data_IF_997693229355
#
_entry.id   IF_997693229355
#
_cell.length_a   1.000
_cell.length_b   1.000
_cell.length_c   1.000
_cell.angle_alpha   90.00
_cell.angle_beta   90.00
_cell.angle_gamma   90.00
#
_symmetry.space_group_name_H-M   'P 1'
#
loop_
_entity.id
_entity.type
_entity.pdbx_description
1 polymer ?
#
# COMPACT_ATOMS: atom_id res chain seq x y z
N UNK A 1 8.43 -8.24 -18.68
CA UNK A 1 9.44 -7.23 -18.71
C UNK A 1 9.37 -6.69 -17.05
N UNK A 2 10.45 -6.94 -16.97
CA UNK A 2 10.32 -5.73 -15.63
C UNK A 2 10.92 -4.16 -16.33
N UNK A 3 10.12 -3.33 -15.83
CA UNK A 3 9.94 -1.85 -16.10
C UNK A 3 11.05 -1.70 -15.62
N UNK A 4 11.63 -0.41 -16.85
CA UNK A 4 13.38 0.28 -16.39
C UNK A 4 12.56 1.25 -15.08
N UNK A 5 11.43 1.72 -14.93
CA UNK A 5 10.59 2.48 -14.20
C UNK A 5 11.14 2.57 -12.50
N UNK A 6 11.36 0.99 -11.84
CA UNK A 6 11.65 1.02 -10.75
C UNK A 6 13.11 0.72 -10.29
N UNK A 7 13.83 1.01 -8.99
CA UNK A 7 15.04 0.75 -8.94
C UNK A 7 14.29 -0.92 -8.62
N UNK A 8 15.62 -2.05 -8.75
CA UNK A 8 15.60 -3.23 -8.81
C UNK A 8 15.86 -3.91 -7.82
N UNK A 9 14.59 -4.55 -7.34
CA UNK A 9 14.86 -5.54 -5.91
C UNK A 9 16.04 -6.18 -6.21
N UNK A 10 17.00 -6.50 -4.80
CA UNK A 10 17.62 -7.90 -4.59
C UNK A 10 16.98 -8.91 -3.74
N UNK A 11 16.62 -9.59 -4.63
CA UNK A 11 15.78 -11.27 -4.82
C UNK A 11 16.66 -12.21 -3.57
N UNK A 12 16.09 -12.72 -2.66
CA UNK A 12 16.28 -13.80 -1.66
C UNK A 12 15.33 -14.26 -0.73
N UNK A 13 15.78 -15.36 -0.24
CA UNK A 13 14.84 -16.06 0.62
C UNK A 13 15.43 -16.05 1.94
N UNK A 14 14.62 -15.43 3.00
CA UNK A 14 14.97 -15.00 4.74
C UNK A 14 15.28 -16.23 5.73
N UNK A 15 15.66 -16.27 6.34
CA UNK A 15 16.31 -17.51 7.41
C UNK A 15 15.16 -18.67 8.05
N UNK A 16 13.87 -17.48 7.84
CA UNK A 16 12.49 -18.45 7.75
C UNK A 16 11.47 -18.91 6.95
N UNK A 17 12.65 -18.69 6.01
CA UNK A 17 11.47 -19.18 4.49
C UNK A 17 10.74 -18.20 3.63
N UNK A 18 11.03 -16.83 3.74
CA UNK A 18 9.84 -15.64 3.77
C UNK A 18 10.52 -15.53 2.56
N UNK A 19 10.20 -14.94 0.99
CA UNK A 19 10.90 -14.64 -0.08
C UNK A 19 11.53 -12.77 0.37
N UNK A 20 12.38 -12.69 0.35
CA UNK A 20 13.12 -10.83 0.49
C UNK A 20 13.27 -10.34 -0.49
N UNK A 21 13.18 -9.18 -0.59
CA UNK A 21 13.50 -8.35 -1.46
C UNK A 21 13.81 -7.29 -1.05
N UNK A 22 15.16 -6.58 -0.96
CA UNK A 22 15.63 -5.45 -0.65
C UNK A 22 16.37 -4.08 -2.13
N UNK A 23 16.32 -3.24 -1.64
CA UNK A 23 16.66 -2.06 -2.45
C UNK A 23 17.52 -1.14 -1.54
N UNK A 24 18.20 -0.40 -2.76
CA UNK A 24 19.24 0.53 -1.66
C UNK A 24 19.36 1.78 -2.18
N UNK A 25 18.01 2.87 -1.34
CA UNK A 25 18.33 3.94 -2.25
C UNK A 25 18.35 5.22 -1.05
N UNK A 26 18.73 6.24 -1.10
CA UNK A 26 18.80 7.20 -0.51
C UNK A 26 17.54 8.11 -0.32
N UNK A 27 16.63 8.06 0.80
CA UNK A 27 15.52 9.04 0.85
C UNK A 27 15.54 10.53 1.44
N UNK A 28 15.17 11.34 0.40
CA UNK A 28 15.47 13.06 0.81
C UNK A 28 13.96 13.33 1.48
N UNK A 29 13.40 14.22 2.26
CA UNK A 29 12.94 15.05 2.96
C UNK A 29 11.90 15.42 2.41
N UNK A 30 11.97 15.78 0.91
CA UNK A 30 10.85 15.89 -0.23
C UNK A 30 10.33 14.60 -0.64
N UNK A 31 10.97 13.10 0.28
CA UNK A 31 10.18 12.14 -0.29
C UNK A 31 10.21 11.11 -1.47
N UNK A 32 11.63 12.02 -2.30
CA UNK A 32 12.20 11.41 -3.41
C UNK A 32 12.88 10.23 -3.06
N UNK A 33 13.10 9.24 -3.54
CA UNK A 33 14.15 8.30 -3.51
C UNK A 33 15.29 8.45 -4.63
N UNK A 34 16.58 8.17 -4.16
CA UNK A 34 17.63 8.18 -5.46
C UNK A 34 18.52 7.07 -4.83
N UNK A 35 18.74 6.59 -6.38
CA UNK A 35 20.12 5.60 -6.72
C UNK A 35 21.26 5.63 -6.28
N UNK A 36 21.90 4.94 -6.02
CA UNK A 36 23.41 5.02 -6.13
C UNK A 36 23.93 5.81 -7.35
N UNK A 37 23.09 5.67 -8.44
CA UNK A 37 23.58 6.16 -9.85
C UNK A 37 22.65 7.46 -10.24
N UNK A 38 22.40 8.33 -9.26
CA UNK A 38 21.46 9.50 -9.06
C UNK A 38 20.35 9.75 -9.47
N UNK A 39 20.04 8.30 -9.95
CA UNK A 39 18.09 7.90 -11.27
C UNK A 39 17.39 8.18 -9.58
N UNK A 40 15.94 9.20 -9.91
CA UNK A 40 15.25 9.62 -8.86
C UNK A 40 14.15 9.14 -9.44
N UNK A 41 13.22 8.48 -8.05
CA UNK A 41 12.42 7.40 -8.20
C UNK A 41 11.04 7.90 -6.98
N UNK A 42 10.07 8.15 -7.64
CA UNK A 42 8.59 8.31 -6.79
C UNK A 42 8.30 7.04 -5.44
N UNK A 43 8.21 6.10 -5.85
CA UNK A 43 8.64 5.22 -4.63
C UNK A 43 9.15 3.97 -5.01
N UNK A 44 9.30 2.72 -4.23
CA UNK A 44 9.76 1.74 -4.63
C UNK A 44 8.44 1.13 -4.96
N UNK A 45 8.37 -0.13 -5.70
CA UNK A 45 7.28 -0.69 -6.13
C UNK A 45 7.78 -2.15 -6.09
N UNK A 46 7.09 -3.30 -5.78
CA UNK A 46 6.78 -4.79 -5.10
C UNK A 46 5.55 -5.16 -5.13
N UNK A 47 5.61 -6.24 -5.55
CA UNK A 47 4.48 -7.40 -5.66
C UNK A 47 4.94 -8.33 -5.48
N UNK A 48 3.67 -9.60 -4.70
CA UNK A 48 4.45 -10.86 -4.71
C UNK A 48 2.89 -11.82 -3.91
N UNK A 49 2.96 -13.25 -4.52
CA UNK A 49 2.13 -13.70 -3.55
C UNK A 49 2.12 -14.27 -2.29
N UNK A 50 0.84 -14.19 -2.11
CA UNK A 50 0.43 -14.18 -0.66
C UNK A 50 -0.60 -15.33 -0.04
N UNK A 51 -0.22 -16.06 1.08
CA UNK A 51 -1.31 -16.98 1.19
C UNK A 51 -1.80 -16.75 2.50
N UNK A 52 -1.82 -15.21 2.75
CA UNK A 52 -2.92 -15.13 3.63
C UNK A 52 -4.16 -14.74 3.78
N UNK A 53 -5.07 -15.04 4.50
CA UNK A 53 -6.48 -15.32 4.66
C UNK A 53 -7.08 -13.58 4.07
N UNK A 54 -6.89 -13.05 2.91
CA UNK A 54 -7.39 -11.01 3.12
C UNK A 54 -8.76 -11.32 2.94
N UNK A 55 -9.50 -12.21 3.19
CA UNK A 55 -11.15 -11.49 3.63
C UNK A 55 -11.37 -10.44 5.00
N UNK A 56 -12.65 -9.83 4.53
CA UNK A 56 -13.08 -8.86 5.98
C UNK A 56 -14.35 -9.21 6.05
N UNK A 57 -14.82 -9.20 7.14
CA UNK A 57 -15.92 -9.28 7.59
C UNK A 57 -17.20 -7.75 7.72
N UNK A 58 -16.17 -6.59 7.28
CA UNK A 58 -16.97 -5.68 7.23
C UNK A 58 -16.07 -4.67 5.83
N UNK A 59 -17.09 -3.44 5.43
CA UNK A 59 -16.23 -2.64 4.24
C UNK A 59 -17.34 -1.93 3.69
N UNK A 60 -17.17 -1.93 2.65
CA UNK A 60 -17.83 -0.57 2.02
C UNK A 60 -18.15 -1.25 0.52
N UNK A 61 -19.57 -1.26 0.20
CA UNK A 61 -20.09 -1.06 -1.56
C UNK A 61 -19.59 -0.06 -2.24
N UNK A 62 -19.21 0.07 -2.74
CA UNK A 62 -19.02 1.13 -3.34
C UNK A 62 -19.54 1.17 -5.17
N UNK A 63 -20.13 1.97 -5.42
CA UNK A 63 -20.79 2.27 -7.16
C UNK A 63 -19.48 3.07 -7.61
N UNK A 64 -19.54 2.21 -9.08
CA UNK A 64 -18.71 2.84 -10.08
C UNK A 64 -18.50 4.25 -10.27
N UNK A 65 -19.30 4.92 -10.31
CA UNK A 65 -19.38 6.60 -10.48
C UNK A 65 -18.69 7.06 -8.65
N UNK A 66 -19.16 6.66 -7.47
CA UNK A 66 -18.52 7.32 -6.30
C UNK A 66 -16.71 6.56 -6.28
N UNK A 67 -16.54 6.07 -7.08
CA UNK A 67 -15.02 5.29 -6.84
C UNK A 67 -14.07 6.15 -6.27
N UNK A 68 -14.00 7.18 -6.96
CA UNK A 68 -13.03 8.19 -6.80
C UNK A 68 -12.79 8.87 -5.77
N UNK A 69 -14.42 9.60 -5.45
CA UNK A 69 -14.53 10.48 -4.31
C UNK A 69 -14.67 9.74 -3.22
N UNK A 70 -14.56 8.46 -2.95
CA UNK A 70 -14.72 7.34 -2.09
C UNK A 70 -12.90 7.13 -1.58
N UNK A 71 -12.20 6.98 -2.81
CA UNK A 71 -10.71 6.54 -2.61
C UNK A 71 -10.37 7.60 -1.41
N UNK A 72 -10.56 8.92 -2.79
CA UNK A 72 -10.06 10.38 -1.87
C UNK A 72 -10.17 10.78 -0.40
N UNK A 73 -11.55 10.42 0.17
CA UNK A 73 -11.93 10.50 0.95
C UNK A 73 -11.10 9.29 2.24
N UNK A 74 -11.34 8.18 2.00
CA UNK A 74 -10.58 6.93 2.79
C UNK A 74 -9.25 7.10 2.80
N UNK A 75 -8.54 8.12 1.74
CA UNK A 75 -6.78 7.78 1.69
C UNK A 75 -6.42 9.08 2.75
N UNK A 76 -7.29 10.23 2.56
CA UNK A 76 -6.98 11.02 3.53
C UNK A 76 -7.44 10.81 4.88
N UNK A 77 -8.42 10.05 4.83
CA UNK A 77 -8.46 8.96 6.67
C UNK A 77 -7.08 8.78 7.00
N UNK A 78 -6.68 7.66 6.53
CA UNK A 78 -5.74 7.16 6.19
C UNK A 78 -4.04 7.08 6.36
N UNK A 79 -4.22 8.90 6.08
CA UNK A 79 -3.14 9.22 6.30
C UNK A 79 -2.02 9.47 4.98
N UNK A 80 -2.82 9.59 3.59
CA UNK A 80 -2.07 9.06 2.61
C UNK A 80 -1.74 10.65 2.31
N UNK A 81 -1.05 11.02 1.80
CA UNK A 81 -1.11 12.62 1.35
C UNK A 81 -1.52 12.56 -0.20
N UNK A 82 -1.64 13.98 -0.91
CA UNK A 82 -2.12 14.14 -2.46
C UNK A 82 -1.40 13.28 -3.24
N UNK A 83 -0.14 13.36 -3.55
CA UNK A 83 0.54 12.76 -4.20
C UNK A 83 0.25 11.20 -4.23
N UNK A 84 0.61 10.63 -2.62
CA UNK A 84 0.30 9.27 -2.64
C UNK A 84 -1.19 8.69 -3.05
N UNK A 85 -2.28 9.20 -2.76
CA UNK A 85 -3.48 9.13 -3.07
C UNK A 85 -3.91 8.97 -4.65
N UNK A 86 -3.19 10.08 -4.79
CA UNK A 86 -2.72 10.21 -6.87
C UNK A 86 -2.63 8.77 -7.72
N UNK A 87 -1.15 8.79 -6.60
CA UNK A 87 -0.65 7.57 -7.38
C UNK A 87 -1.51 6.19 -7.39
N UNK A 88 -2.01 6.17 -5.82
CA UNK A 88 -3.11 4.88 -4.99
C UNK A 88 -4.11 4.91 -6.66
N UNK A 89 -4.83 6.01 -6.19
CA UNK A 89 -6.09 5.75 -7.30
C UNK A 89 -6.14 5.83 -8.84
N UNK A 90 -4.75 6.02 -9.48
CA UNK A 90 -4.00 6.00 -10.47
C UNK A 90 -4.25 4.29 -10.96
N UNK A 91 -3.86 3.51 -9.84
CA UNK A 91 -3.87 2.46 -9.91
C UNK A 91 -5.26 1.60 -9.85
N UNK A 92 -5.60 1.66 -8.74
CA UNK A 92 -7.09 1.15 -7.82
C UNK A 92 -8.23 1.42 -8.74
N UNK A 93 -8.35 2.86 -9.11
CA UNK A 93 -9.63 3.06 -9.65
C UNK A 93 -9.96 2.80 -10.53
N UNK A 94 -9.51 2.40 -11.72
CA UNK A 94 -9.66 1.67 -13.33
C UNK A 94 -9.99 0.44 -12.51
N UNK A 95 -9.30 -0.20 -11.75
CA UNK A 95 -9.64 -2.02 -11.17
C UNK A 95 -10.91 -2.42 -10.75
N UNK A 96 -11.60 -1.12 -9.50
CA UNK A 96 -12.51 -0.95 -9.27
C UNK A 96 -13.62 -0.52 -10.25
N UNK A 97 -13.43 0.25 -11.08
CA UNK A 97 -14.63 0.93 -11.99
C UNK A 97 -15.05 -0.49 -13.10
N UNK A 98 -14.45 -1.94 -13.10
CA UNK A 98 -14.90 -2.65 -14.05
C UNK A 98 -16.25 -2.88 -13.36
N UNK A 99 -16.61 -3.18 -11.97
CA UNK A 99 -17.79 -3.27 -11.82
C UNK A 99 -18.58 -2.36 -11.37
N UNK A 100 -19.98 -2.92 -11.59
CA UNK A 100 -21.07 -1.67 -11.35
C UNK A 100 -20.82 -1.19 -9.75
N UNK A 101 -20.41 -2.48 -8.61
CA UNK A 101 -20.08 -2.00 -7.25
C UNK A 101 -19.21 -2.53 -6.79
N UNK A 102 -18.65 -2.41 -5.98
CA UNK A 102 -17.16 -3.36 -5.54
C UNK A 102 -17.06 -3.51 -3.94
N UNK A 103 -16.80 -4.12 -3.37
CA UNK A 103 -16.78 -4.52 -1.87
C UNK A 103 -15.55 -4.13 -1.83
N UNK A 104 -15.07 -3.18 -1.02
CA UNK A 104 -14.00 -2.54 -0.64
C UNK A 104 -13.62 -2.63 0.93
N UNK A 105 -12.59 -3.08 1.39
CA UNK A 105 -12.19 -3.06 2.37
C UNK A 105 -11.16 -2.65 2.98
N UNK A 106 -10.48 -2.48 3.93
CA UNK A 106 -9.03 -2.09 4.71
C UNK A 106 -8.64 -3.08 5.64
N UNK A 107 -6.92 -3.03 5.35
CA UNK A 107 -6.20 -3.26 6.81
C UNK A 107 -6.62 -4.90 7.25
N UNK A 108 -6.29 -5.58 6.37
CA UNK A 108 -6.46 -7.25 7.05
C UNK A 108 -4.79 -7.19 7.60
N UNK A 109 -5.61 -7.76 8.84
CA UNK A 109 -4.38 -7.70 10.01
C UNK A 109 -3.70 -8.76 9.46
N UNK A 110 -4.08 -9.44 8.72
CA UNK A 110 -3.77 -11.23 7.95
C UNK A 110 -2.43 -10.57 7.05
N UNK A 111 -2.86 -9.20 6.21
CA UNK A 111 -1.45 -8.73 5.41
C UNK A 111 -0.46 -8.19 6.43
N UNK A 112 -0.70 -7.48 7.23
CA UNK A 112 0.46 -7.04 7.91
C UNK A 112 1.46 -8.02 8.95
N UNK A 113 0.68 -9.24 9.11
CA UNK A 113 1.67 -10.48 9.75
C UNK A 113 2.63 -11.34 8.44
N UNK A 114 1.66 -10.66 7.16
CA UNK A 114 2.10 -11.66 5.85
C UNK A 114 3.50 -10.40 5.16
N UNK A 115 3.58 -9.52 5.16
CA UNK A 115 4.67 -8.77 4.76
C UNK A 115 5.30 -7.49 5.74
N UNK A 116 6.47 -8.19 5.72
CA UNK A 116 7.43 -7.40 7.30
C UNK A 116 8.11 -6.21 6.51
N UNK A 117 8.72 -5.54 7.11
CA UNK A 117 9.80 -4.29 6.26
C UNK A 117 10.73 -4.30 7.69
N UNK A 118 12.12 -4.09 7.26
CA UNK A 118 13.07 -3.41 8.28
C UNK A 118 13.57 -2.00 7.27
N UNK A 119 14.10 -1.33 7.81
CA UNK A 119 14.54 0.11 7.30
C UNK A 119 16.08 -0.34 7.91
N UNK A 120 17.39 0.04 7.31
CA UNK A 120 18.49 0.22 7.97
C UNK A 120 19.23 1.12 7.00
N UNK A 121 20.10 1.67 7.56
CA UNK A 121 21.31 2.64 7.36
C UNK A 121 22.61 1.99 6.80
N UNK A 122 23.25 3.33 6.33
CA UNK A 122 24.11 2.43 5.47
C UNK A 122 25.13 1.49 5.88
N UNK A 123 25.35 1.98 7.61
CA UNK A 123 26.46 0.94 8.71
C UNK A 123 25.75 -0.48 8.51
N UNK A 124 23.96 -0.77 8.10
CA UNK A 124 23.74 -1.72 8.26
C UNK A 124 22.79 -1.78 10.06
N UNK A 125 22.75 -0.48 10.71
CA UNK A 125 21.71 -0.38 12.11
C UNK A 125 20.13 -0.53 11.20
N UNK A 126 19.50 -0.33 11.98
CA UNK A 126 17.83 -0.91 11.67
C UNK A 126 17.87 0.57 12.05
N UNK A 127 17.16 1.16 11.76
CA UNK A 127 16.21 2.58 11.75
C UNK A 127 14.67 2.19 11.60
N UNK A 128 14.06 2.66 12.77
CA UNK A 128 12.50 2.35 13.22
C UNK A 128 12.11 4.23 13.02
N UNK A 129 11.29 4.01 11.37
CA UNK A 129 10.31 5.35 11.59
C UNK A 129 9.73 5.74 12.43
N UNK A 130 9.85 7.11 13.26
CA UNK A 130 9.08 7.58 13.72
C UNK A 130 7.27 7.26 13.65
N UNK A 131 7.29 7.49 12.42
CA UNK A 131 5.54 7.41 11.85
C UNK A 131 5.70 6.30 10.74
N UNK A 132 4.77 5.21 10.66
CA UNK A 132 5.03 4.06 9.87
C UNK A 132 3.25 4.18 8.75
N UNK A 133 2.36 4.98 8.61
CA UNK A 133 1.37 4.56 7.59
C UNK A 133 1.42 3.58 7.00
N UNK A 134 0.10 2.22 7.02
CA UNK A 134 0.22 1.52 6.77
C UNK A 134 -1.22 1.53 5.72
N UNK A 135 -1.21 1.40 4.29
CA UNK A 135 -2.76 1.48 3.62
C UNK A 135 -2.46 0.23 2.91
N UNK A 136 -3.65 -0.82 2.94
CA UNK A 136 -3.77 -2.66 2.41
C UNK A 136 -5.28 -2.41 1.85
N UNK A 137 -5.92 -2.65 0.58
CA UNK A 137 -6.91 -2.46 0.15
C UNK A 137 -7.35 -3.65 0.14
N UNK A 138 -8.56 -4.41 -0.10
CA UNK A 138 -8.99 -5.02 -1.30
C UNK A 138 -10.01 -5.05 -1.44
N UNK A 139 -10.48 -5.86 -2.67
CA UNK A 139 -11.38 -5.49 -3.69
C UNK A 139 -12.05 -6.89 -4.08
N UNK A 140 -13.79 -6.97 -4.28
CA UNK A 140 -14.27 -8.10 -4.91
C UNK A 140 -15.33 -7.51 -5.77
N UNK A 141 -15.80 -8.01 -6.66
CA UNK A 141 -16.84 -7.66 -7.00
C UNK A 141 -18.07 -7.88 -6.46
N UNK A 142 -19.08 -6.79 -6.40
CA UNK A 142 -20.20 -6.51 -5.93
C UNK A 142 -21.59 -6.22 -6.14
N UNK A 143 -22.51 -6.13 -5.68
CA UNK A 143 -23.88 -6.26 -6.29
C UNK A 143 -24.88 -4.55 -5.46
N UNK A 144 -25.13 -3.87 -6.14
CA UNK A 144 -26.82 -3.06 -4.78
C UNK A 144 -27.11 -3.50 -3.66
N UNK A 145 -27.09 -4.81 -3.86
CA UNK A 145 -28.38 -5.64 -2.52
C UNK A 145 -26.98 -6.46 -2.00
N UNK A 146 -25.91 -6.14 -1.98
CA UNK A 146 -24.65 -6.43 -1.27
C UNK A 146 -24.97 -5.94 0.04
N UNK A 147 -24.78 -6.68 1.46
CA UNK A 147 -25.02 -5.99 2.59
C UNK A 147 -24.09 -6.01 3.42
N UNK A 148 -22.94 -5.23 3.89
CA UNK A 148 -21.87 -5.54 4.92
C UNK A 148 -21.95 -4.86 6.24
N UNK A 149 -21.83 -4.92 7.47
CA UNK A 149 -21.20 -4.29 8.15
C UNK A 149 -20.42 -2.97 8.20
N UNK A 150 -20.45 -2.11 8.14
CA UNK A 150 -19.45 -0.68 7.94
C UNK A 150 -18.36 -0.35 8.47
N UNK A 151 -17.14 -1.00 7.56
CA UNK A 151 -15.92 -1.08 7.74
C UNK A 151 -15.70 0.55 9.10
N UNK A 152 -15.22 0.24 10.57
CA UNK A 152 -14.91 1.58 11.18
C UNK A 152 -13.41 1.96 11.23
N UNK A 153 -13.18 2.68 10.78
CA UNK A 153 -11.29 3.65 10.07
C UNK A 153 -10.75 4.46 11.58
N UNK A 154 -10.05 4.07 11.90
CA UNK A 154 -9.26 5.12 12.55
C UNK A 154 -8.44 5.74 12.17
N UNK A 155 -8.03 7.17 12.20
CA UNK A 155 -7.42 8.10 11.68
C UNK A 155 -6.05 7.72 11.76
N UNK A 156 -5.06 8.07 10.76
CA UNK A 156 -3.87 7.74 10.65
C UNK A 156 -2.89 8.58 12.02
N UNK A 157 -2.00 8.23 12.07
CA UNK A 157 -0.72 8.70 13.15
C UNK A 157 -0.93 10.46 12.48
N UNK A 158 -0.14 11.18 13.46
CA UNK A 158 0.04 12.77 12.65
C UNK A 158 1.47 12.41 12.16
N UNK A 159 2.01 12.69 10.57
CA UNK A 159 3.21 12.51 10.59
C UNK A 159 4.27 13.30 10.95
N UNK A 160 5.65 12.38 11.69
CA UNK A 160 6.35 13.61 12.47
C UNK A 160 7.94 12.43 12.33
N UNK A 161 8.73 12.98 12.19
CA UNK A 161 10.02 12.99 12.09
C UNK A 161 10.12 11.81 10.63
N UNK A 162 11.21 10.77 10.58
CA UNK A 162 10.94 9.79 9.87
C UNK A 162 9.43 8.91 9.24
N UNK A 163 9.09 9.13 8.01
CA UNK A 163 7.99 8.73 7.80
C UNK A 163 7.79 7.85 7.06
N UNK A 164 7.58 6.74 7.27
CA UNK A 164 7.89 5.55 5.88
C UNK A 164 6.24 5.32 5.84
N UNK A 165 5.77 5.41 4.62
CA UNK A 165 4.43 5.35 3.75
C UNK A 165 4.91 3.84 3.14
N UNK A 166 3.44 2.87 3.14
CA UNK A 166 3.09 1.93 2.33
C UNK A 166 1.60 2.11 1.86
N UNK A 167 1.45 2.03 0.54
CA UNK A 167 0.11 1.78 0.11
C UNK A 167 -0.12 0.78 -0.89
N UNK A 168 -1.00 -0.48 -1.39
CA UNK A 168 -1.48 -1.21 -1.99
C UNK A 168 -2.55 -2.29 -1.86
N UNK A 169 -2.54 -2.93 -2.02
CA UNK A 169 -3.81 -3.99 -1.99
C UNK A 169 -4.26 -5.52 -2.96
N UNK A 170 -5.07 -5.99 -2.47
CA UNK A 170 -5.35 -7.64 -3.85
C UNK A 170 -6.68 -7.26 -4.21
N UNK A 171 -7.32 -8.04 -5.22
CA UNK A 171 -8.11 -8.03 -5.78
C UNK A 171 -8.26 -9.44 -5.37
N UNK A 172 -10.08 -9.94 -5.21
CA UNK A 172 -10.41 -11.65 -4.36
C UNK A 172 -10.93 -11.88 -5.75
#
# INVERSE_FOLDING_TARGET
MVSDSYPVAVGGVGADGRALASWSVTAGPDGVLRDGGGRVYPYLFWEGPTGADLGSESGFVVARDDVVGFLEEKLALLGLDEREAADFITYWAPRMRVNEYTLVSFDSGAYREAARYTFAADDGSVVEPDTFIRVFMTISAASAGTVVPEQVLDPAPARTGFTAVEWGGAEL
#
